data_IF_006266125666
#
_entry.id   IF_006266125666
#
_cell.length_a   1.000
_cell.length_b   1.000
_cell.length_c   1.000
_cell.angle_alpha   90.00
_cell.angle_beta   90.00
_cell.angle_gamma   90.00
#
_symmetry.space_group_name_H-M   'P 1'
#
loop_
_entity.id
_entity.type
_entity.pdbx_description
1 polymer ?
#
# COMPACT_ATOMS: atom_id res chain seq x y z
N UNK A 1 5.17 22.88 42.61
CA UNK A 1 6.18 22.41 41.23
C UNK A 1 4.67 21.06 41.49
N UNK A 2 3.42 20.98 40.52
CA UNK A 2 2.53 20.05 40.49
C UNK A 2 2.87 19.07 39.41
N UNK A 3 2.28 17.67 39.98
CA UNK A 3 2.52 16.26 39.28
C UNK A 3 2.74 15.88 38.31
N UNK A 4 3.59 15.61 37.29
CA UNK A 4 3.63 14.57 36.44
C UNK A 4 2.43 13.51 36.14
N UNK A 5 1.07 13.75 35.57
CA UNK A 5 -0.18 12.92 35.49
C UNK A 5 0.72 11.83 34.54
N UNK A 6 0.38 10.77 35.02
CA UNK A 6 0.63 10.04 33.28
C UNK A 6 -0.35 9.47 32.84
N UNK A 7 -0.38 10.04 31.40
CA UNK A 7 -1.16 9.76 30.20
C UNK A 7 -1.30 7.95 30.09
N UNK A 8 -1.48 7.24 30.60
CA UNK A 8 -1.90 5.63 30.21
C UNK A 8 -3.05 6.15 29.19
N UNK A 9 -1.93 5.87 28.22
CA UNK A 9 -2.92 5.79 26.92
C UNK A 9 -3.73 4.31 26.61
N UNK A 10 -4.99 4.47 27.07
CA UNK A 10 -6.03 3.60 27.19
C UNK A 10 -6.15 2.71 25.58
N UNK A 11 -5.03 2.10 25.27
CA UNK A 11 -4.93 0.98 24.28
C UNK A 11 -6.11 0.05 24.07
N UNK A 12 -7.32 0.66 24.01
CA UNK A 12 -8.40 -0.55 24.06
C UNK A 12 -8.50 -0.99 23.05
N UNK A 13 -8.05 -2.07 23.08
CA UNK A 13 -8.52 -3.08 22.10
C UNK A 13 -9.78 -3.43 21.17
N UNK A 14 -10.17 -2.43 20.67
CA UNK A 14 -11.15 -2.53 19.58
C UNK A 14 -12.12 -3.37 19.08
N UNK A 15 -12.39 -4.24 19.97
CA UNK A 15 -13.58 -5.20 19.20
C UNK A 15 -13.74 -5.22 18.16
N UNK A 16 -12.97 -5.88 17.24
CA UNK A 16 -13.20 -5.84 15.95
C UNK A 16 -14.47 -6.79 15.61
N UNK A 17 -15.53 -6.60 15.30
CA UNK A 17 -16.49 -6.79 14.72
C UNK A 17 -16.18 -7.87 13.54
N UNK A 18 -16.29 -9.37 13.45
CA UNK A 18 -15.56 -9.98 12.26
C UNK A 18 -15.98 -9.57 10.84
N UNK A 19 -16.33 -8.60 10.27
CA UNK A 19 -16.79 -7.82 9.38
C UNK A 19 -15.16 -6.75 9.20
N UNK A 20 -15.00 -6.58 10.02
CA UNK A 20 -14.00 -5.19 10.36
C UNK A 20 -12.62 -5.60 9.58
N UNK A 21 -12.51 -7.03 10.22
CA UNK A 21 -10.94 -7.75 9.64
C UNK A 21 -10.74 -7.81 7.92
N UNK A 22 -12.35 -8.29 7.25
CA UNK A 22 -12.46 -8.60 6.22
C UNK A 22 -12.04 -7.16 5.60
N UNK A 23 -12.61 -6.20 5.71
CA UNK A 23 -12.34 -4.74 5.59
C UNK A 23 -11.03 -4.14 5.60
N UNK A 24 -10.56 -4.78 6.71
CA UNK A 24 -9.32 -3.71 6.65
C UNK A 24 -8.42 -4.61 5.86
N UNK A 25 -8.61 -5.53 5.48
CA UNK A 25 -7.38 -7.19 4.89
C UNK A 25 -7.84 -6.22 3.38
N UNK A 26 -8.94 -6.39 3.18
CA UNK A 26 -9.38 -5.95 1.87
C UNK A 26 -8.61 -4.16 1.64
N UNK A 27 -8.46 -3.67 2.26
CA UNK A 27 -7.90 -2.12 2.80
C UNK A 27 -6.81 -2.09 2.50
N UNK A 28 -6.01 -3.04 2.92
CA UNK A 28 -4.53 -3.40 2.98
C UNK A 28 -4.07 -4.20 1.75
N UNK A 29 -4.76 -5.02 1.12
CA UNK A 29 -4.29 -5.46 -0.11
C UNK A 29 -4.66 -3.98 -1.09
N UNK A 30 -5.38 -3.45 -0.99
CA UNK A 30 -5.29 -2.36 -2.17
C UNK A 30 -4.48 -1.63 -2.09
N UNK A 31 -4.03 -0.78 -0.87
CA UNK A 31 -2.97 -0.07 -0.50
C UNK A 31 -1.66 -0.78 -0.69
N UNK A 32 -1.21 -1.80 -0.29
CA UNK A 32 0.27 -2.77 -1.40
C UNK A 32 -0.17 -2.92 -2.97
N UNK A 33 -0.94 -3.06 -3.14
CA UNK A 33 -0.96 -2.87 -4.67
C UNK A 33 -0.90 -1.65 -5.36
N UNK A 34 -1.24 -0.89 -4.64
CA UNK A 34 -1.06 0.78 -4.69
C UNK A 34 0.25 1.07 -4.73
N UNK A 35 1.07 1.01 -3.20
CA UNK A 35 2.26 1.30 -3.49
C UNK A 35 3.35 0.47 -3.96
N UNK A 36 3.27 -0.99 -4.82
CA UNK A 36 4.35 -1.24 -5.76
C UNK A 36 4.29 -0.62 -6.57
N UNK A 37 2.76 -0.22 -7.77
CA UNK A 37 2.53 0.60 -8.26
C UNK A 37 3.51 2.11 -8.30
N UNK A 38 3.27 2.43 -7.46
CA UNK A 38 3.83 3.89 -6.87
C UNK A 38 5.50 3.54 -7.19
N UNK A 39 5.94 2.55 -6.04
CA UNK A 39 7.63 2.02 -6.36
C UNK A 39 8.04 1.76 -7.88
N UNK A 40 7.12 1.16 -8.78
CA UNK A 40 7.78 0.98 -10.14
C UNK A 40 7.52 2.36 -10.86
N UNK A 41 7.02 3.15 -11.17
CA UNK A 41 6.45 4.98 -11.18
C UNK A 41 7.80 5.37 -10.85
N UNK A 42 8.36 5.18 -9.57
CA UNK A 42 9.30 5.87 -9.15
C UNK A 42 10.96 5.22 -9.54
N UNK A 43 10.82 3.81 -10.12
CA UNK A 43 11.96 3.63 -10.55
C UNK A 43 11.78 3.71 -12.00
N UNK A 44 11.03 3.78 -12.67
CA UNK A 44 10.63 4.11 -14.12
C UNK A 44 11.33 5.29 -14.81
N UNK A 45 10.96 6.64 -13.41
CA UNK A 45 11.44 7.91 -13.87
C UNK A 45 13.03 7.84 -13.72
N UNK A 46 13.25 6.98 -12.97
CA UNK A 46 15.11 7.35 -13.01
C UNK A 46 15.77 6.17 -14.78
N UNK A 47 14.77 5.97 -15.33
CA UNK A 47 15.58 4.86 -16.23
C UNK A 47 15.52 5.03 -17.44
N UNK A 48 16.64 5.14 -18.24
CA UNK A 48 16.60 5.42 -19.10
C UNK A 48 15.33 4.29 -20.38
N UNK A 49 14.64 4.79 -21.26
CA UNK A 49 13.75 4.74 -22.09
C UNK A 49 13.43 3.38 -22.89
N UNK A 50 15.20 2.97 -23.14
CA UNK A 50 15.95 1.89 -24.12
C UNK A 50 16.02 0.94 -23.02
N UNK A 51 16.05 1.17 -21.58
CA UNK A 51 16.27 -0.16 -20.72
C UNK A 51 15.37 -1.49 -20.84
N UNK A 52 15.59 -2.16 -20.82
CA UNK A 52 15.09 -3.83 -20.92
C UNK A 52 13.96 -3.66 -19.81
N UNK A 53 14.66 -3.51 -18.33
CA UNK A 53 14.03 -3.50 -16.85
C UNK A 53 13.20 -2.56 -16.66
N UNK A 54 12.80 -1.21 -17.62
CA UNK A 54 11.89 -0.87 -17.90
C UNK A 54 10.51 -0.98 -18.12
N UNK A 55 10.88 -1.54 -19.40
CA UNK A 55 9.73 -2.42 -20.55
C UNK A 55 8.88 -3.48 -19.52
N UNK A 56 9.77 -4.05 -18.55
CA UNK A 56 8.94 -5.51 -17.34
C UNK A 56 8.41 -4.63 -16.07
N UNK A 57 8.78 -3.74 -16.11
CA UNK A 57 8.14 -2.77 -15.00
C UNK A 57 6.65 -2.31 -15.33
N UNK A 58 6.60 -1.78 -16.84
CA UNK A 58 5.56 -0.97 -17.28
C UNK A 58 4.63 -2.30 -17.89
N UNK A 59 4.98 -3.46 -18.13
CA UNK A 59 4.26 -4.27 -18.24
C UNK A 59 3.74 -5.01 -17.15
N UNK A 60 4.51 -4.91 -15.81
CA UNK A 60 3.54 -5.37 -14.25
C UNK A 60 2.92 -4.48 -14.08
N UNK A 61 3.33 -2.79 -13.77
CA UNK A 61 2.08 -1.60 -13.61
C UNK A 61 0.77 -2.56 -14.36
N UNK A 62 0.64 -2.32 -15.71
CA UNK A 62 -0.34 -2.87 -16.45
C UNK A 62 -1.12 -4.27 -15.91
N UNK A 63 -0.40 -4.93 -15.71
CA UNK A 63 -1.08 -6.48 -15.19
C UNK A 63 -1.30 -6.16 -14.01
N UNK A 64 -1.06 -5.24 -12.74
CA UNK A 64 -1.84 -4.85 -11.66
C UNK A 64 -2.48 -4.11 -11.52
N UNK A 65 -2.60 -3.16 -13.02
CA UNK A 65 -3.44 -1.75 -12.59
C UNK A 65 -4.94 -2.85 -13.53
N UNK A 66 -5.08 -3.68 -13.83
CA UNK A 66 -6.25 -4.94 -14.85
C UNK A 66 -5.73 -3.88 -15.85
N UNK A 67 -5.55 -3.21 -16.51
CA UNK A 67 -5.75 -2.86 -18.06
C UNK A 67 -5.00 -4.20 -18.83
N UNK A 68 -5.43 -5.14 -18.54
CA UNK A 68 -5.54 -6.44 -19.70
C UNK A 68 -7.13 -6.60 -19.61
N UNK A 69 -7.68 -5.71 -20.38
CA UNK A 69 -9.16 -6.06 -21.21
C UNK A 69 -9.04 -7.06 -21.90
N UNK A 70 -9.96 -8.10 -21.27
CA UNK A 70 -10.59 -8.92 -22.05
C UNK A 70 -11.17 -8.36 -23.79
#
# INVERSE_FOLDING_TARGET
>A
MPEMATRRGSGGTKKHGRNKEKCQKYREQNRRKKNKIGKWKKLIKNLPPDNSMRRQLEKRIKEVEGIVNY
#
